data_IF_269480905839
#
_entry.id   IF_269480905839
#
_cell.length_a   1.000
_cell.length_b   1.000
_cell.length_c   1.000
_cell.angle_alpha   90.00
_cell.angle_beta   90.00
_cell.angle_gamma   90.00
#
_symmetry.space_group_name_H-M   'P 1'
#
loop_
_entity.id
_entity.type
_entity.pdbx_description
1 polymer ?
#
# COMPACT_ATOMS: atom_id res chain seq x y z
N UNK A 1 -3.89 -59.31 16.22
CA UNK A 1 -4.49 -58.84 15.22
C UNK A 1 -5.29 -57.62 15.75
N UNK A 2 -3.97 -56.33 15.84
CA UNK A 2 -4.69 -55.51 16.22
C UNK A 2 -4.72 -54.05 14.91
N UNK A 3 -6.03 -53.77 14.28
CA UNK A 3 -6.38 -52.73 13.80
C UNK A 3 -6.35 -51.44 13.90
N UNK A 4 -5.16 -51.02 13.35
CA UNK A 4 -4.41 -49.96 13.23
C UNK A 4 -5.15 -48.98 12.20
N UNK A 5 -6.44 -48.34 12.81
CA UNK A 5 -7.31 -47.20 12.51
C UNK A 5 -6.40 -46.27 11.56
N UNK A 6 -6.21 -46.11 10.33
CA UNK A 6 -5.67 -44.90 9.24
C UNK A 6 -6.94 -43.73 9.41
N UNK A 7 -6.46 -42.69 10.34
CA UNK A 7 -6.92 -41.28 10.47
C UNK A 7 -6.64 -40.29 9.67
N UNK A 8 -6.35 -40.59 8.19
CA UNK A 8 -5.94 -39.48 7.51
C UNK A 8 -6.92 -38.22 7.27
N UNK A 9 -6.44 -37.46 8.22
CA UNK A 9 -6.50 -36.02 8.38
C UNK A 9 -6.40 -35.01 7.08
N UNK A 10 -8.14 -35.57 6.78
CA UNK A 10 -8.17 -34.65 5.13
C UNK A 10 -8.74 -32.76 5.66
N UNK A 11 -7.14 -32.09 5.74
CA UNK A 11 -7.72 -30.68 6.40
C UNK A 11 -7.39 -29.85 5.66
N UNK A 12 -6.61 -30.34 5.08
CA UNK A 12 -5.46 -29.10 4.21
C UNK A 12 -5.95 -28.20 2.49
N UNK A 13 -7.33 -28.30 1.91
CA UNK A 13 -7.37 -27.97 1.05
C UNK A 13 -8.30 -26.66 0.92
N UNK A 14 -9.29 -26.12 2.21
CA UNK A 14 -9.94 -25.05 2.58
C UNK A 14 -9.03 -23.95 3.05
N UNK A 15 -7.79 -23.82 3.30
CA UNK A 15 -6.99 -22.69 3.60
C UNK A 15 -7.00 -21.84 2.64
N UNK A 16 -6.51 -21.89 1.34
CA UNK A 16 -6.19 -21.67 0.03
C UNK A 16 -7.38 -20.54 -0.55
N UNK A 17 -8.21 -20.70 0.14
CA UNK A 17 -9.15 -19.18 -1.09
C UNK A 17 -8.21 -18.41 -0.29
N UNK A 18 -8.79 -17.00 -1.09
CA UNK A 18 -7.78 -15.82 -1.04
C UNK A 18 -9.14 -15.42 -0.21
N UNK A 19 -9.07 -14.79 0.90
CA UNK A 19 -10.28 -14.23 1.52
C UNK A 19 -10.02 -12.95 1.71
N UNK A 20 -9.44 -12.58 0.99
CA UNK A 20 -9.42 -10.89 0.46
C UNK A 20 -10.11 -10.60 -0.05
N UNK A 21 -11.22 -10.07 0.20
CA UNK A 21 -12.33 -9.28 -0.93
C UNK A 21 -11.49 -7.45 -0.37
N UNK A 22 -11.79 -7.40 -2.02
CA UNK A 22 -11.37 -5.55 -2.29
C UNK A 22 -12.09 -5.12 -2.20
N UNK A 23 -13.55 -5.70 -2.19
CA UNK A 23 -14.93 -5.03 -1.99
C UNK A 23 -15.60 -4.93 -3.38
N UNK A 24 -17.30 -4.63 -3.69
CA UNK A 24 -17.50 -4.23 -4.89
C UNK A 24 -17.02 -3.01 -5.10
N UNK A 25 -17.61 -2.52 -6.48
CA UNK A 25 -17.20 -0.68 -6.94
C UNK A 25 -18.09 0.17 -6.82
N UNK A 26 -19.12 -0.36 -5.66
CA UNK A 26 -19.79 0.38 -4.96
C UNK A 26 -18.90 1.01 -3.60
N UNK A 27 -18.79 -0.19 -3.03
CA UNK A 27 -18.12 0.13 -1.59
C UNK A 27 -16.74 0.69 -1.70
N UNK A 28 -16.23 0.75 -3.24
CA UNK A 28 -14.93 0.91 -3.22
C UNK A 28 -14.83 2.63 -3.66
N UNK A 29 -15.71 3.04 -4.15
CA UNK A 29 -16.60 4.59 -4.84
C UNK A 29 -16.49 5.22 -3.04
N UNK A 30 -17.44 4.65 -2.04
CA UNK A 30 -17.81 5.08 -0.80
C UNK A 30 -15.94 5.14 -0.07
N UNK A 31 -15.57 4.06 -0.07
CA UNK A 31 -14.13 4.20 0.74
C UNK A 31 -13.12 5.57 -0.41
N UNK A 32 -13.41 5.69 -1.27
CA UNK A 32 -12.55 6.67 -2.19
C UNK A 32 -13.36 8.00 -1.69
N UNK A 33 -14.66 8.06 -1.62
CA UNK A 33 -15.18 9.54 -0.92
C UNK A 33 -14.60 9.72 0.23
N UNK A 34 -14.79 8.98 1.43
CA UNK A 34 -14.08 8.81 2.49
C UNK A 34 -12.23 9.28 2.39
N UNK A 35 -11.63 8.72 1.78
CA UNK A 35 -10.63 9.18 1.62
C UNK A 35 -10.26 10.40 0.95
N UNK A 36 -10.81 11.04 0.22
CA UNK A 36 -11.06 12.08 -0.17
C UNK A 36 -11.15 13.30 0.67
N UNK A 37 -12.31 13.00 1.64
CA UNK A 37 -12.96 14.24 2.53
C UNK A 37 -11.47 14.09 3.69
N UNK A 38 -10.82 13.07 4.01
CA UNK A 38 -9.65 13.03 5.40
C UNK A 38 -8.20 14.04 4.27
N UNK A 39 -8.22 13.34 2.84
CA UNK A 39 -7.35 14.19 2.41
C UNK A 39 -7.72 16.04 2.46
N UNK A 40 -8.96 15.93 1.76
CA UNK A 40 -8.95 17.85 2.35
C UNK A 40 -9.29 18.66 3.24
N UNK A 41 -9.10 17.51 4.45
CA UNK A 41 -9.31 18.05 5.63
C UNK A 41 -7.35 18.39 6.12
N UNK A 42 -6.58 17.94 5.36
CA UNK A 42 -5.20 18.22 5.52
C UNK A 42 -5.11 19.93 5.47
N UNK A 43 -5.51 20.71 4.48
CA UNK A 43 -5.02 21.97 4.95
C UNK A 43 -6.36 22.47 3.56
N UNK A 44 -6.82 23.91 4.12
CA UNK A 44 -7.82 24.91 3.27
C UNK A 44 -7.50 24.66 1.93
N UNK A 45 -6.22 24.71 1.25
CA UNK A 45 -5.40 24.92 0.23
C UNK A 45 -5.53 23.61 -1.18
N UNK A 46 -6.21 22.38 -0.09
CA UNK A 46 -5.83 21.17 -0.95
C UNK A 46 -7.61 20.94 -1.82
N UNK A 47 -6.88 21.21 -3.61
CA UNK A 47 -7.96 20.74 -4.40
C UNK A 47 -8.34 19.54 -4.32
N UNK A 48 -10.11 19.83 -3.83
CA UNK A 48 -11.04 18.86 -4.32
C UNK A 48 -10.74 17.81 -5.14
N UNK A 49 -10.83 18.62 -6.55
CA UNK A 49 -10.35 17.21 -7.55
C UNK A 49 -9.32 16.57 -7.27
N UNK A 50 -8.18 17.16 -6.78
CA UNK A 50 -6.68 16.52 -6.59
C UNK A 50 -6.92 14.99 -5.39
N UNK A 51 -7.94 15.44 -4.61
CA UNK A 51 -8.00 14.53 -3.47
C UNK A 51 -9.19 13.80 -3.76
N UNK A 52 -10.03 13.52 -4.23
CA UNK A 52 -10.65 12.79 -5.41
C UNK A 52 -10.34 11.81 -6.56
N UNK A 53 -8.95 12.41 -7.07
CA UNK A 53 -8.16 11.90 -8.02
C UNK A 53 -7.13 10.74 -7.33
N UNK A 54 -6.97 11.02 -6.13
CA UNK A 54 -5.99 10.74 -5.42
C UNK A 54 -6.54 9.23 -4.06
N UNK A 55 -7.31 9.78 -4.34
CA UNK A 55 -8.63 8.64 -3.61
C UNK A 55 -9.29 7.46 -4.20
N UNK A 56 -9.74 8.29 -5.49
CA UNK A 56 -10.22 7.27 -6.46
C UNK A 56 -8.89 6.24 -7.42
N UNK A 57 -7.48 6.66 -7.27
CA UNK A 57 -6.61 6.07 -7.74
C UNK A 57 -5.69 4.97 -6.57
N UNK A 58 -5.59 5.25 -5.72
CA UNK A 58 -5.42 4.29 -4.78
C UNK A 58 -6.07 3.52 -4.19
N UNK A 59 -7.23 3.53 -4.45
CA UNK A 59 -8.25 2.36 -3.73
C UNK A 59 -8.49 1.60 -5.25
N UNK A 60 -8.46 2.16 -6.09
CA UNK A 60 -8.45 1.07 -7.46
C UNK A 60 -7.67 0.80 -7.67
N UNK A 61 -6.42 1.65 -7.92
CA UNK A 61 -5.34 0.37 -8.37
C UNK A 61 -4.53 -0.73 -7.17
N UNK A 62 -4.95 0.13 -6.13
CA UNK A 62 -4.55 -1.11 -4.61
C UNK A 62 -5.44 -2.54 -5.26
N UNK A 63 -6.56 -2.28 -5.27
CA UNK A 63 -7.51 -3.63 -5.87
C UNK A 63 -6.95 -4.17 -6.95
N UNK A 64 -7.02 -3.52 -7.94
CA UNK A 64 -5.84 -4.68 -9.48
C UNK A 64 -4.90 -4.74 -9.09
N UNK A 65 -3.98 -4.56 -7.97
CA UNK A 65 -2.96 -5.16 -7.55
C UNK A 65 -3.06 -6.68 -6.31
N UNK A 66 -4.21 -6.74 -6.03
CA UNK A 66 -4.88 -7.41 -5.02
C UNK A 66 -4.78 -8.63 -6.00
N UNK A 67 -5.04 -8.45 -7.40
CA UNK A 67 -5.96 -9.54 -8.31
C UNK A 67 -4.71 -10.32 -8.32
N UNK A 68 -3.55 -9.40 -8.74
CA UNK A 68 -2.23 -9.87 -9.41
C UNK A 68 -1.51 -10.38 -8.19
N UNK A 69 -1.14 -9.94 -7.39
CA UNK A 69 -0.29 -10.35 -6.09
C UNK A 69 -0.78 -11.45 -5.57
N UNK A 70 -2.67 -11.81 -5.60
CA UNK A 70 -3.38 -12.49 -4.66
C UNK A 70 -3.15 -12.70 -3.22
N UNK A 71 -3.00 -11.79 -2.30
CA UNK A 71 -2.73 -11.88 -1.18
C UNK A 71 -3.41 -13.15 -0.30
N UNK A 72 -2.95 -14.10 0.16
CA UNK A 72 -3.72 -14.64 1.42
C UNK A 72 -4.01 -13.48 2.98
N UNK A 73 -4.99 -14.02 3.31
CA UNK A 73 -5.56 -12.88 4.57
C UNK A 73 -4.71 -12.49 5.58
N UNK A 74 -3.74 -13.03 5.79
CA UNK A 74 -2.28 -13.05 6.73
C UNK A 74 -1.37 -12.28 5.86
N UNK A 75 -1.15 -10.96 6.25
CA UNK A 75 -0.22 -10.12 5.40
C UNK A 75 1.34 -10.97 5.83
N UNK A 76 1.52 -11.29 7.03
CA UNK A 76 2.80 -11.63 7.28
C UNK A 76 3.43 -12.94 6.90
N UNK A 77 2.35 -13.92 6.78
CA UNK A 77 2.30 -15.49 6.29
C UNK A 77 2.50 -15.30 3.87
N UNK A 78 2.19 -14.19 4.00
CA UNK A 78 2.33 -13.83 2.24
C UNK A 78 4.04 -13.26 2.35
N UNK A 79 4.15 -12.65 3.07
CA UNK A 79 6.24 -12.12 3.51
C UNK A 79 6.64 -13.26 3.33
N UNK A 80 6.33 -14.94 3.73
CA UNK A 80 6.39 -15.92 4.58
C UNK A 80 6.93 -16.99 3.17
N UNK A 81 6.01 -16.83 2.10
CA UNK A 81 5.58 -17.97 0.85
C UNK A 81 6.73 -16.42 -0.35
N UNK A 82 6.73 -15.46 -0.12
CA UNK A 82 7.68 -14.96 -1.23
C UNK A 82 8.96 -14.86 -0.85
N UNK A 83 8.90 -15.12 0.10
CA UNK A 83 10.73 -15.37 0.76
C UNK A 83 11.25 -16.90 0.59
N UNK A 84 10.31 -17.54 0.57
CA UNK A 84 10.48 -19.25 0.26
C UNK A 84 10.32 -19.64 -1.06
N UNK A 85 10.01 -18.15 -2.46
CA UNK A 85 9.47 -18.44 -3.40
C UNK A 85 8.73 -19.19 -3.97
N UNK A 86 7.45 -19.55 -3.20
CA UNK A 86 6.09 -20.00 -3.45
C UNK A 86 5.48 -19.07 -4.33
N UNK A 87 5.40 -17.79 -3.95
CA UNK A 87 5.46 -16.46 -4.43
C UNK A 87 6.68 -15.52 -4.98
N UNK A 88 6.09 -14.97 -5.95
CA UNK A 88 6.48 -14.14 -7.10
C UNK A 88 6.81 -12.40 -6.20
N UNK A 89 5.86 -11.99 -5.77
CA UNK A 89 5.50 -10.50 -5.54
C UNK A 89 4.34 -10.55 -4.44
N UNK A 90 4.36 -9.52 -3.60
CA UNK A 90 3.26 -9.38 -2.43
C UNK A 90 4.18 -8.44 -1.29
N UNK A 91 5.53 -8.41 -1.02
CA UNK A 91 5.52 -7.51 -0.17
C UNK A 91 5.49 -6.18 -0.17
N UNK A 92 5.34 -5.96 1.33
CA UNK A 92 5.21 -4.40 1.58
C UNK A 92 5.57 -3.08 0.54
N UNK A 93 6.60 -3.53 0.19
CA UNK A 93 7.53 -1.99 -0.64
C UNK A 93 6.84 -2.39 -1.74
N UNK A 94 6.82 -3.35 -2.00
CA UNK A 94 6.18 -4.08 -4.01
C UNK A 94 5.37 -3.16 -4.21
N UNK A 95 3.83 -3.06 -3.23
CA UNK A 95 2.64 -2.68 -2.96
C UNK A 95 3.19 -1.13 -3.10
N UNK A 96 3.70 -0.62 -2.32
CA UNK A 96 3.90 0.70 -1.91
C UNK A 96 5.03 1.38 -4.27
N UNK A 97 5.61 0.74 -4.67
CA UNK A 97 6.27 0.61 -5.32
C UNK A 97 5.75 0.50 -6.32
N UNK A 98 4.36 -0.32 -6.69
CA UNK A 98 3.62 -0.26 -8.21
C UNK A 98 2.45 0.77 -8.03
N UNK A 99 2.02 1.60 -6.62
CA UNK A 99 1.06 2.46 -6.29
C UNK A 99 1.56 3.74 -6.51
N UNK A 100 2.93 3.98 -6.28
CA UNK A 100 3.71 5.31 -6.50
C UNK A 100 3.18 5.70 -7.85
N UNK A 101 3.48 4.71 -8.58
CA UNK A 101 3.87 5.57 -10.43
C UNK A 101 2.11 6.16 -10.93
N UNK A 102 1.39 5.30 -10.14
CA UNK A 102 -0.04 6.12 -10.52
C UNK A 102 -0.30 7.12 -10.00
N UNK A 103 -0.04 7.17 -8.36
CA UNK A 103 -0.18 8.34 -8.26
C UNK A 103 0.65 9.84 -8.46
N UNK A 104 1.75 9.32 -8.89
CA UNK A 104 2.71 10.36 -9.21
C UNK A 104 2.23 11.02 -10.63
N UNK A 105 1.72 10.04 -11.46
CA UNK A 105 1.16 10.60 -12.80
C UNK A 105 0.19 11.42 -12.86
N UNK A 106 -0.41 11.68 -11.63
CA UNK A 106 -1.63 12.95 -11.23
C UNK A 106 -1.08 14.21 -10.95
N UNK A 107 0.01 14.30 -11.03
CA UNK A 107 0.97 15.50 -11.43
C UNK A 107 0.17 16.56 -10.61
N UNK A 108 -0.03 16.33 -9.10
CA UNK A 108 -0.35 17.24 -8.16
C UNK A 108 -0.01 18.35 -7.99
N UNK A 109 -0.40 19.64 -7.81
CA UNK A 109 -0.52 20.75 -7.29
C UNK A 109 -0.68 21.40 -5.80
N UNK A 110 -1.61 20.35 -5.20
CA UNK A 110 -2.00 20.82 -3.39
C UNK A 110 -1.68 19.73 -2.63
N UNK A 111 -0.85 19.06 -2.99
CA UNK A 111 -0.63 17.53 -2.62
C UNK A 111 0.58 17.12 -2.42
N UNK A 112 1.69 16.82 -1.97
CA UNK A 112 2.62 15.97 -1.92
C UNK A 112 2.70 14.73 -1.53
N UNK A 113 3.39 14.23 -2.34
CA UNK A 113 3.43 12.22 -2.40
C UNK A 113 4.86 12.06 -1.64
N UNK A 114 5.00 11.23 -0.80
CA UNK A 114 5.98 10.92 0.15
C UNK A 114 6.16 9.39 0.26
N UNK A 115 7.34 8.81 -0.37
CA UNK A 115 7.73 7.23 -0.17
C UNK A 115 8.03 7.08 1.32
N UNK A 116 7.73 5.95 2.24
CA UNK A 116 8.06 5.85 3.65
C UNK A 116 8.26 4.95 4.01
N UNK A 117 9.02 4.74 4.55
CA UNK A 117 9.24 3.22 5.65
C UNK A 117 9.01 3.53 6.97
N UNK A 118 8.74 2.18 7.87
CA UNK A 118 8.96 1.87 9.08
C UNK A 118 9.45 0.59 9.80
N UNK A 119 10.49 0.98 10.89
CA UNK A 119 11.07 0.20 11.18
C UNK A 119 12.21 -0.47 10.30
N UNK A 120 12.48 0.34 9.32
CA UNK A 120 13.90 0.15 8.11
C UNK A 120 14.70 -0.93 8.67
N UNK A 121 15.54 -1.76 8.08
CA UNK A 121 16.55 -2.90 8.07
C UNK A 121 16.06 -3.83 9.60
N UNK A 122 14.88 -3.85 9.64
CA UNK A 122 13.98 -5.01 10.38
C UNK A 122 13.22 -5.77 10.14
N UNK A 123 13.14 -6.67 10.66
CA UNK A 123 11.73 -7.74 10.27
C UNK A 123 10.57 -7.60 10.32
N UNK A 124 10.41 -6.38 11.44
CA UNK A 124 9.25 -5.49 11.08
C UNK A 124 9.40 -4.39 10.38
N UNK A 125 9.84 -4.05 8.86
CA UNK A 125 10.30 -3.17 8.02
C UNK A 125 8.73 -2.99 7.44
N UNK A 126 8.15 -1.99 7.65
CA UNK A 126 7.05 -1.82 6.40
C UNK A 126 6.88 -0.36 5.76
N UNK A 127 6.48 -0.47 4.69
CA UNK A 127 6.31 0.46 3.48
C UNK A 127 5.20 1.13 3.16
N UNK A 128 4.89 2.42 3.31
CA UNK A 128 3.76 3.13 2.09
C UNK A 128 4.40 4.35 1.49
N UNK A 129 3.16 5.20 1.60
CA UNK A 129 2.59 6.30 0.69
C UNK A 129 2.52 7.07 1.83
N UNK A 130 2.74 8.29 1.78
CA UNK A 130 2.56 9.37 2.64
C UNK A 130 2.12 10.75 2.00
N UNK A 131 0.83 11.00 1.85
CA UNK A 131 0.12 12.93 1.48
C UNK A 131 -0.03 13.64 2.38
N UNK A 132 0.89 14.29 1.77
CA UNK A 132 0.84 15.86 2.83
C UNK A 132 0.05 17.06 1.56
N UNK A 133 -0.77 17.87 2.50
CA UNK A 133 -0.80 18.93 1.55
C UNK A 133 0.52 19.32 1.10
N UNK A 134 0.63 20.58 0.19
CA UNK A 134 1.70 20.74 -0.37
C UNK A 134 2.59 22.09 0.75
N UNK A 135 3.68 21.44 0.91
CA UNK A 135 4.82 21.98 2.02
C UNK A 135 4.03 21.73 3.17
N UNK A 136 3.55 20.88 3.50
CA UNK A 136 3.02 20.79 4.67
C UNK A 136 4.28 19.40 5.98
N UNK A 137 4.41 19.87 6.89
CA UNK A 137 5.06 18.76 7.50
C UNK A 137 4.67 17.22 7.06
N UNK A 138 5.77 16.58 7.14
CA UNK A 138 5.50 15.01 7.08
C UNK A 138 4.67 14.17 7.60
N UNK A 139 5.14 14.85 9.24
CA UNK A 139 4.36 14.25 10.42
C UNK A 139 2.42 14.55 10.42
N UNK A 140 1.93 15.35 9.95
CA UNK A 140 0.78 15.65 9.73
C UNK A 140 -0.53 15.28 8.37
N UNK A 141 0.85 14.26 7.66
CA UNK A 141 0.35 13.59 6.28
C UNK A 141 -0.51 12.31 7.06
N UNK A 142 -1.09 11.91 6.15
CA UNK A 142 -1.99 10.73 5.38
C UNK A 142 -1.28 9.58 4.90
N UNK A 143 -1.26 8.47 5.58
CA UNK A 143 -0.52 7.35 5.59
C UNK A 143 -1.55 6.49 4.59
N UNK A 144 -1.21 5.49 3.61
CA UNK A 144 -1.81 5.37 2.26
C UNK A 144 -1.25 4.17 2.48
N UNK A 145 -1.32 2.60 2.53
CA UNK A 145 -1.14 1.49 3.17
C UNK A 145 -1.86 0.26 2.32
N UNK A 146 -1.50 -0.16 1.20
CA UNK A 146 -2.39 -1.20 0.51
C UNK A 146 -1.72 -2.42 0.97
N UNK A 147 -0.80 -2.71 1.22
CA UNK A 147 -0.76 -4.21 1.47
C UNK A 147 -1.15 -4.74 3.08
N UNK A 148 -1.09 -3.56 4.06
CA UNK A 148 -1.73 -4.41 5.31
C UNK A 148 -3.22 -4.80 5.57
N UNK A 149 -4.02 -4.71 4.40
CA UNK A 149 -5.48 -5.88 4.08
C UNK A 149 -5.28 -6.09 2.61
N UNK A 150 -4.25 -6.59 2.53
CA UNK A 150 -4.46 -7.24 1.23
C UNK A 150 -4.55 -6.61 -0.16
N UNK A 151 -4.74 -5.26 -0.83
CA UNK A 151 -4.96 -4.44 -1.72
C UNK A 151 -6.55 -3.63 -1.61
N UNK A 152 -7.22 -4.18 -0.12
CA UNK A 152 -7.72 -3.14 0.34
C UNK A 152 -7.69 -1.88 1.21
N UNK A 153 -6.90 -1.05 0.48
CA UNK A 153 -6.59 0.32 1.16
C UNK A 153 -6.66 0.53 2.73
N UNK A 154 -5.84 0.34 2.92
CA UNK A 154 -6.08 1.00 4.30
C UNK A 154 -5.18 2.00 4.70
N UNK A 155 -5.54 3.05 5.61
CA UNK A 155 -5.32 4.55 5.88
C UNK A 155 -5.71 5.20 6.45
N UNK A 156 -4.94 6.54 7.37
CA UNK A 156 -5.24 7.07 8.54
C UNK A 156 -4.02 7.94 8.75
N UNK A 157 -4.36 9.15 9.64
CA UNK A 157 -2.80 10.25 10.05
C UNK A 157 -2.17 9.17 10.35
N UNK A 158 -1.06 9.81 10.10
CA UNK A 158 0.34 9.42 11.06
C UNK A 158 0.65 9.40 12.73
N UNK A 159 -0.19 10.10 13.08
CA UNK A 159 -0.47 10.50 14.58
C UNK A 159 -1.68 9.26 15.02
N UNK A 160 -2.30 9.31 14.33
CA UNK A 160 -3.23 7.41 14.37
C UNK A 160 -2.34 6.40 14.72
N UNK A 161 -1.56 5.78 13.48
CA UNK A 161 -0.76 4.64 13.37
C UNK A 161 0.46 4.48 13.87
N UNK A 162 0.00 4.63 15.74
CA UNK A 162 1.26 4.48 16.54
C UNK A 162 2.05 3.63 16.24
N UNK A 163 1.39 2.21 16.13
CA UNK A 163 2.19 1.10 15.89
C UNK A 163 3.24 1.05 14.83
N UNK A 164 3.47 2.46 14.09
CA UNK A 164 4.29 2.12 12.61
C UNK A 164 5.08 3.52 13.04
N UNK A 165 6.52 3.88 13.39
CA UNK A 165 7.09 4.97 13.25
C UNK A 165 7.29 5.10 11.89
N UNK A 166 6.78 5.99 11.39
CA UNK A 166 6.61 6.29 9.75
C UNK A 166 7.80 7.37 9.48
N UNK A 167 8.78 7.22 9.03
CA UNK A 167 9.91 7.93 8.44
C UNK A 167 9.69 8.53 6.90
N UNK A 168 10.25 9.13 6.00
CA UNK A 168 10.51 9.58 4.73
C UNK A 168 11.71 9.06 4.30
N UNK A 169 11.32 8.13 3.43
CA UNK A 169 12.38 7.62 2.82
C UNK A 169 13.38 8.47 2.01
N UNK A 170 14.74 8.13 2.68
CA UNK A 170 16.09 9.01 2.09
C UNK A 170 15.93 8.31 0.43
N UNK A 171 16.48 9.67 -0.15
CA UNK A 171 16.56 9.61 -2.13
C UNK A 171 17.44 8.66 -2.29
N UNK A 172 18.68 8.25 -1.41
CA UNK A 172 19.78 7.46 -1.58
C UNK A 172 19.02 5.45 -1.50
N UNK A 173 18.01 5.65 -0.98
CA UNK A 173 17.21 4.34 -0.61
C UNK A 173 16.01 4.53 -1.54
N UNK A 174 15.91 5.33 -2.18
CA UNK A 174 14.82 4.93 -3.20
C UNK A 174 15.17 3.97 -4.26
N UNK A 175 13.94 3.38 -4.68
CA UNK A 175 13.98 2.36 -5.05
C UNK A 175 14.30 2.85 -6.83
N UNK A 176 15.37 2.15 -7.56
CA UNK A 176 16.29 2.91 -8.45
C UNK A 176 14.99 2.77 -9.85
N UNK A 177 14.04 2.13 -10.23
CA UNK A 177 12.73 2.05 -10.43
C UNK A 177 11.75 3.46 -10.63
N UNK A 178 12.14 3.99 -9.53
CA UNK A 178 10.78 5.70 -8.97
C UNK A 178 12.16 6.61 -9.58
N UNK A 179 13.74 6.23 -9.05
CA UNK A 179 14.44 7.44 -9.17
C UNK A 179 13.95 8.17 -10.24
N UNK A 180 13.91 7.89 -11.41
CA UNK A 180 13.47 8.84 -12.24
C UNK A 180 12.27 9.77 -12.47
N UNK A 181 10.91 9.22 -11.38
CA UNK A 181 10.05 9.98 -11.15
C UNK A 181 10.20 11.39 -10.44
N UNK A 182 11.06 10.91 -9.22
CA UNK A 182 11.78 11.75 -8.41
C UNK A 182 12.05 12.98 -8.58
N UNK A 183 13.57 12.95 -9.26
CA UNK A 183 14.59 14.16 -10.26
C UNK A 183 14.55 13.17 -11.49
N UNK A 184 13.56 13.82 -12.62
CA UNK A 184 14.05 13.38 -13.57
C UNK A 184 15.20 13.94 -14.49
N UNK A 185 15.61 15.52 -13.71
CA UNK A 185 16.62 15.92 -14.44
C UNK A 185 18.03 15.15 -14.00
N UNK A 186 17.80 14.53 -13.35
CA UNK A 186 19.38 13.57 -13.00
C UNK A 186 19.07 12.57 -14.36
N UNK A 187 17.72 12.12 -14.72
CA UNK A 187 17.56 10.50 -16.20
C UNK A 187 16.90 11.74 -17.16
N UNK A 188 17.53 12.14 -17.33
CA UNK A 188 16.91 12.70 -19.32
C UNK A 188 16.24 11.61 -20.05
N UNK A 189 15.41 11.50 -20.70
CA UNK A 189 14.61 10.35 -21.35
C UNK A 189 15.39 10.49 -22.67
N UNK A 190 16.00 9.47 -23.07
CA UNK A 190 16.96 9.40 -24.68
C UNK A 190 15.38 9.22 -25.81
#
# INVERSE_FOLDING_TARGET
MSAVSRFYIVVLPWIIASCVSVGTPEQRREKAKSLSRDLQQLAPSVSRAEADQVASTAIEESAKMSLDFKPICLPWMNNGLVNTGLRKRGLCYQWRDDLFPHLHRLNLKTLDLHLTSSRRATFLEHNGIVVTAKGQRFEDGIILDPWRNGGRLWWGTLKQDKSHPWKPLPYELTPMVLRPLLMPELYPSR
#
